data_IF_109773658238
#
_entry.id   IF_109773658238
#
_cell.length_a   1.000
_cell.length_b   1.000
_cell.length_c   1.000
_cell.angle_alpha   90.00
_cell.angle_beta   90.00
_cell.angle_gamma   90.00
#
_symmetry.space_group_name_H-M   'P 1'
#
loop_
_entity.id
_entity.type
_entity.pdbx_description
1 polymer ?
#
# COMPACT_ATOMS: atom_id res chain seq x y z
N UNK A 1 18.41 -58.67 5.64
CA UNK A 1 17.59 -57.57 6.80
C UNK A 1 18.90 -57.39 6.87
N UNK A 2 19.02 -56.00 7.04
CA UNK A 2 19.86 -54.71 7.87
C UNK A 2 19.24 -53.89 8.53
N UNK A 3 19.77 -53.53 9.85
CA UNK A 3 19.02 -52.77 10.98
C UNK A 3 19.06 -51.50 11.19
N UNK A 4 17.79 -51.49 11.74
CA UNK A 4 17.07 -50.46 11.79
C UNK A 4 17.55 -49.49 12.32
N UNK A 5 18.13 -47.83 11.76
CA UNK A 5 18.45 -46.77 12.48
C UNK A 5 17.86 -45.82 13.38
N UNK A 6 18.03 -45.85 14.95
CA UNK A 6 17.76 -45.09 15.37
C UNK A 6 17.89 -43.50 15.11
N UNK A 7 16.51 -42.81 14.54
CA UNK A 7 16.71 -41.29 14.49
C UNK A 7 16.14 -41.06 15.76
N UNK A 8 16.73 -40.41 16.38
CA UNK A 8 16.35 -39.39 17.51
C UNK A 8 15.51 -38.24 17.32
N UNK A 9 14.42 -37.61 17.86
CA UNK A 9 13.86 -36.44 17.45
C UNK A 9 15.13 -35.03 17.50
N UNK A 10 15.08 -34.20 16.86
CA UNK A 10 15.23 -33.43 16.51
C UNK A 10 14.56 -32.10 17.35
N UNK A 11 14.98 -32.01 18.68
CA UNK A 11 14.26 -31.10 19.41
C UNK A 11 14.68 -29.30 19.02
N UNK A 12 13.19 -28.94 18.52
CA UNK A 12 13.30 -27.54 18.11
C UNK A 12 13.31 -26.89 19.08
N UNK A 13 13.98 -25.35 19.11
CA UNK A 13 13.47 -24.88 20.81
C UNK A 13 12.30 -24.47 20.86
N UNK A 14 11.53 -24.74 21.96
CA UNK A 14 10.13 -23.57 21.97
C UNK A 14 10.56 -22.73 22.47
N UNK A 15 9.98 -21.52 21.92
CA UNK A 15 10.56 -19.94 22.08
C UNK A 15 8.98 -19.93 22.32
N UNK A 16 9.22 -19.37 24.08
CA UNK A 16 8.14 -19.08 24.84
C UNK A 16 7.36 -17.98 24.40
N UNK A 17 6.17 -18.18 24.48
CA UNK A 17 5.16 -17.23 23.82
C UNK A 17 5.17 -15.70 24.04
N UNK A 18 5.68 -15.81 25.80
CA UNK A 18 6.02 -14.06 25.96
C UNK A 18 7.38 -13.76 25.47
N UNK A 19 7.91 -14.65 24.65
CA UNK A 19 9.38 -13.91 24.03
C UNK A 19 8.70 -13.31 23.01
N UNK A 20 8.13 -13.96 22.18
CA UNK A 20 7.48 -13.67 20.63
C UNK A 20 6.38 -12.56 21.03
N UNK A 21 5.94 -12.21 21.90
CA UNK A 21 4.88 -11.11 22.03
C UNK A 21 5.87 -9.97 22.68
N UNK A 22 6.68 -10.40 23.05
CA UNK A 22 7.56 -8.96 23.37
C UNK A 22 8.55 -8.55 22.08
N UNK A 23 8.70 -9.09 21.63
CA UNK A 23 9.50 -8.79 20.49
C UNK A 23 8.72 -8.30 19.45
N UNK A 24 7.40 -8.80 19.30
CA UNK A 24 6.41 -8.12 18.71
C UNK A 24 5.93 -6.39 18.86
N UNK A 25 6.43 -6.08 19.74
CA UNK A 25 6.18 -4.75 20.24
C UNK A 25 7.08 -3.89 20.08
N UNK A 26 8.43 -4.19 19.94
CA UNK A 26 9.34 -3.56 19.29
C UNK A 26 9.61 -2.94 18.10
N UNK A 27 8.91 -4.09 16.91
CA UNK A 27 8.57 -2.93 15.26
C UNK A 27 7.51 -2.80 14.92
N UNK A 28 6.56 -2.93 16.40
CA UNK A 28 5.42 -2.04 15.35
C UNK A 28 5.44 -0.47 15.09
N UNK A 29 4.86 -0.12 13.56
CA UNK A 29 5.06 1.42 13.28
C UNK A 29 4.40 2.37 14.07
N UNK A 30 4.95 3.38 14.62
CA UNK A 30 4.33 4.18 15.46
C UNK A 30 4.74 6.15 14.74
N UNK A 31 4.73 6.04 13.42
CA UNK A 31 5.34 7.37 13.18
C UNK A 31 4.97 6.96 11.40
N UNK A 32 4.43 8.22 10.66
CA UNK A 32 4.39 8.15 9.26
C UNK A 32 5.64 8.80 8.53
N UNK A 33 6.89 7.98 8.12
CA UNK A 33 7.75 8.58 7.02
C UNK A 33 7.43 9.24 5.94
N UNK A 34 8.22 10.42 5.43
CA UNK A 34 7.09 11.17 4.17
C UNK A 34 8.42 11.88 3.87
N UNK A 35 9.15 10.80 2.78
CA UNK A 35 10.16 12.14 2.11
C UNK A 35 10.16 13.44 1.59
N UNK A 36 8.62 14.03 1.10
CA UNK A 36 8.20 14.99 0.57
C UNK A 36 8.28 16.13 1.26
N UNK A 37 9.18 17.40 1.09
CA UNK A 37 9.25 18.68 1.85
C UNK A 37 7.80 19.06 2.00
N UNK A 38 7.58 18.97 3.32
CA UNK A 38 6.04 19.35 3.79
C UNK A 38 5.81 20.74 3.76
N UNK A 39 6.60 21.41 4.70
CA UNK A 39 6.45 23.12 4.59
C UNK A 39 6.70 23.66 2.78
N UNK A 40 7.76 23.03 2.08
CA UNK A 40 7.67 23.61 0.76
C UNK A 40 6.15 23.37 0.37
N UNK A 41 5.47 22.40 0.56
CA UNK A 41 4.09 21.73 0.17
C UNK A 41 3.19 22.62 0.41
N UNK A 42 2.90 23.09 1.61
CA UNK A 42 2.34 23.98 2.32
C UNK A 42 2.32 25.56 1.90
N UNK A 43 3.51 25.93 1.46
CA UNK A 43 3.95 26.90 1.03
C UNK A 43 3.32 27.56 -0.26
N UNK A 44 3.53 26.23 -1.26
CA UNK A 44 3.01 26.29 -2.62
C UNK A 44 1.63 26.59 -2.75
N UNK A 45 0.79 25.55 -1.61
CA UNK A 45 -0.54 25.24 -2.12
C UNK A 45 -1.32 26.97 -1.59
N UNK A 46 -0.64 27.14 -0.60
CA UNK A 46 -1.30 28.37 -0.05
C UNK A 46 -0.81 29.56 -0.99
N UNK A 47 0.00 29.43 -0.92
CA UNK A 47 0.27 30.54 -2.26
C UNK A 47 -0.30 30.77 -3.68
N UNK A 48 -1.11 29.70 -4.40
CA UNK A 48 -2.16 29.14 -5.09
C UNK A 48 -3.51 29.39 -4.90
N UNK A 49 -3.13 29.33 -3.75
CA UNK A 49 -5.11 29.23 -2.39
C UNK A 49 -5.79 28.34 -2.85
N UNK A 50 -5.09 27.16 -2.78
CA UNK A 50 -5.76 25.50 -2.97
C UNK A 50 -5.34 24.80 -1.74
N UNK A 51 -5.20 25.42 -1.02
CA UNK A 51 -4.67 24.90 0.23
C UNK A 51 -6.10 23.79 1.43
N UNK A 52 -7.28 24.59 1.28
CA UNK A 52 -8.37 24.21 1.67
C UNK A 52 -8.58 23.12 0.56
N UNK A 53 -8.72 22.93 -0.48
CA UNK A 53 -8.93 22.27 -1.18
C UNK A 53 -8.30 20.69 -1.52
N UNK A 54 -6.47 20.99 -1.25
CA UNK A 54 -6.11 19.74 -1.37
C UNK A 54 -5.31 19.78 0.46
N UNK A 55 -6.16 19.97 1.81
CA UNK A 55 -6.13 20.03 2.94
C UNK A 55 -5.48 18.25 3.36
N UNK A 56 -6.10 17.42 2.39
CA UNK A 56 -6.44 16.12 2.56
C UNK A 56 -5.03 15.50 2.48
N UNK A 57 -4.17 15.90 0.91
CA UNK A 57 -2.72 15.72 0.65
C UNK A 57 -1.88 16.01 1.77
N UNK A 58 -2.23 17.27 2.30
CA UNK A 58 -0.91 18.01 3.56
C UNK A 58 -1.14 16.75 4.59
N UNK A 59 -2.06 16.79 4.84
CA UNK A 59 -2.64 15.69 6.11
C UNK A 59 -2.09 13.95 5.82
N UNK A 60 -2.16 13.62 4.20
CA UNK A 60 -2.12 12.35 4.49
C UNK A 60 -0.51 12.40 4.55
N UNK A 61 0.47 13.21 4.00
CA UNK A 61 2.30 13.34 3.95
C UNK A 61 2.57 13.41 5.74
N UNK A 62 1.70 13.92 6.46
CA UNK A 62 1.77 13.82 8.34
C UNK A 62 1.43 12.99 8.23
N UNK A 63 0.22 12.16 8.53
CA UNK A 63 -0.66 10.81 8.72
C UNK A 63 -0.98 9.81 8.30
N UNK A 64 -0.06 9.55 6.98
CA UNK A 64 -0.55 8.77 5.98
C UNK A 64 -1.83 8.81 5.55
N UNK A 65 -1.76 7.81 4.18
CA UNK A 65 -2.81 7.69 3.72
C UNK A 65 -3.92 6.64 3.72
N UNK A 66 -5.43 7.05 3.88
CA UNK A 66 -5.97 6.00 4.36
C UNK A 66 -6.47 5.34 2.83
N UNK A 67 -6.85 3.56 2.55
CA UNK A 67 -7.06 3.24 1.13
C UNK A 67 -8.48 3.75 1.16
N UNK A 68 -9.50 4.03 2.01
CA UNK A 68 -10.54 4.40 1.85
C UNK A 68 -11.61 3.13 2.10
N UNK A 69 -11.16 2.38 2.95
CA UNK A 69 -11.77 1.80 3.57
C UNK A 69 -12.09 1.58 5.01
N UNK A 70 -13.44 1.65 4.99
CA UNK A 70 -13.61 2.34 6.09
C UNK A 70 -13.68 1.00 7.54
N UNK A 71 -13.71 1.83 8.85
CA UNK A 71 -13.32 0.72 9.84
C UNK A 71 -14.54 -0.06 9.55
N UNK A 72 -14.42 -1.23 9.91
CA UNK A 72 -15.43 -2.61 9.88
C UNK A 72 -14.89 -3.84 10.77
N UNK A 73 -16.20 -4.58 10.82
CA UNK A 73 -15.79 -6.00 11.29
C UNK A 73 -16.76 -7.02 11.00
N UNK A 74 -16.87 -8.79 11.36
CA UNK A 74 -17.58 -9.47 11.02
C UNK A 74 -17.92 -10.03 12.09
N UNK A 75 -19.16 -10.49 12.02
CA UNK A 75 -20.11 -10.47 13.81
C UNK A 75 -19.71 -12.02 13.75
N UNK A 76 -19.07 -12.36 15.52
CA UNK A 76 -19.07 -13.20 15.64
C UNK A 76 -17.38 -13.13 15.47
N UNK A 77 -16.43 -12.49 14.87
CA UNK A 77 -15.14 -13.06 15.00
C UNK A 77 -14.44 -11.82 15.53
N UNK A 78 -13.19 -12.35 16.01
CA UNK A 78 -12.46 -11.31 16.33
C UNK A 78 -11.04 -11.08 15.18
N UNK A 79 -10.85 -12.39 13.93
CA UNK A 79 -10.14 -12.06 13.09
C UNK A 79 -10.83 -12.93 11.94
N UNK A 80 -10.52 -12.62 10.59
CA UNK A 80 -10.43 -13.27 9.53
C UNK A 80 -8.99 -13.46 8.50
N UNK A 81 -8.77 -14.80 8.72
CA UNK A 81 -7.19 -14.47 8.11
C UNK A 81 -7.48 -15.63 6.77
N UNK A 82 -8.09 -15.93 5.71
CA UNK A 82 -8.29 -16.89 5.14
C UNK A 82 -7.01 -17.33 4.41
N UNK A 83 -6.80 -18.40 3.20
CA UNK A 83 -5.20 -19.08 2.94
C UNK A 83 -5.95 -18.21 1.79
N UNK A 84 -4.12 -18.25 1.03
CA UNK A 84 -3.85 -17.82 -0.30
C UNK A 84 -4.39 -18.63 -1.47
N UNK A 85 -4.76 -17.94 -2.81
CA UNK A 85 -4.79 -19.01 -3.77
C UNK A 85 -3.94 -19.78 -4.05
N UNK A 86 -4.17 -20.88 -4.59
CA UNK A 86 -2.51 -21.56 -4.67
C UNK A 86 -1.58 -21.06 -5.80
N UNK A 87 -2.22 -20.01 -6.59
CA UNK A 87 -1.29 -19.39 -7.36
C UNK A 87 -0.10 -18.65 -6.48
N UNK A 88 -0.40 -17.85 -5.38
CA UNK A 88 0.45 -17.85 -4.57
C UNK A 88 1.34 -18.64 -3.75
N UNK A 89 0.64 -19.92 -3.86
CA UNK A 89 1.61 -21.10 -3.15
C UNK A 89 2.77 -21.43 -4.17
N UNK A 90 2.27 -21.64 -5.34
CA UNK A 90 3.37 -21.81 -6.74
C UNK A 90 4.56 -20.77 -6.68
N UNK A 91 3.91 -20.06 -6.23
CA UNK A 91 4.67 -18.60 -6.80
C UNK A 91 5.53 -17.84 -5.38
N UNK A 92 5.27 -18.58 -4.35
CA UNK A 92 5.89 -18.17 -3.04
C UNK A 92 7.32 -17.80 -3.00
N UNK A 93 8.38 -18.40 -3.53
CA UNK A 93 9.53 -17.75 -3.28
C UNK A 93 10.34 -16.67 -3.84
N UNK A 94 9.02 -16.38 -5.12
CA UNK A 94 8.88 -15.07 -5.72
C UNK A 94 8.73 -13.98 -4.95
N UNK A 95 7.23 -14.36 -4.66
CA UNK A 95 6.50 -13.47 -3.77
C UNK A 95 7.31 -13.15 -1.91
N UNK A 96 7.94 -13.98 -1.63
CA UNK A 96 8.62 -13.63 -0.32
C UNK A 96 10.01 -12.28 -0.69
N UNK A 97 10.65 -12.98 -2.11
CA UNK A 97 11.71 -11.85 -2.04
C UNK A 97 11.18 -10.61 -2.48
N UNK A 98 10.22 -10.81 -2.95
CA UNK A 98 9.34 -8.84 -2.98
C UNK A 98 9.30 -8.03 -2.18
N UNK A 99 8.30 -9.31 -1.05
CA UNK A 99 7.96 -8.67 0.74
C UNK A 99 9.68 -7.96 1.27
N UNK A 100 10.44 -9.00 0.94
CA UNK A 100 11.81 -8.84 1.93
C UNK A 100 12.23 -7.69 1.29
N UNK A 101 12.39 -7.55 -0.07
CA UNK A 101 12.75 -6.18 -0.45
C UNK A 101 11.53 -4.81 -0.45
N UNK A 102 10.41 -4.92 -0.65
CA UNK A 102 9.92 -3.96 0.39
C UNK A 102 10.37 -3.58 1.90
N UNK A 103 10.57 -4.62 2.99
CA UNK A 103 11.04 -4.48 4.00
C UNK A 103 11.90 -3.81 4.45
N UNK A 104 13.15 -4.10 3.25
CA UNK A 104 14.44 -3.55 3.50
C UNK A 104 14.30 -2.09 3.02
N UNK A 105 13.18 -1.77 2.13
CA UNK A 105 12.87 -0.09 1.94
C UNK A 105 12.51 0.79 2.84
N UNK A 106 11.93 -0.38 3.83
CA UNK A 106 10.98 0.22 4.76
C UNK A 106 9.22 0.92 4.44
N UNK A 107 8.82 0.14 3.33
CA UNK A 107 8.10 0.70 3.11
C UNK A 107 6.86 -0.66 3.44
N UNK A 108 6.65 -1.72 4.08
CA UNK A 108 6.16 -2.81 4.49
C UNK A 108 6.84 -2.94 6.13
N UNK A 109 5.66 -3.09 6.52
CA UNK A 109 5.80 -3.52 8.20
C UNK A 109 5.44 -4.75 8.65
N UNK A 110 6.08 -5.78 9.77
CA UNK A 110 6.18 -6.95 9.52
C UNK A 110 6.74 -8.15 9.31
N UNK A 111 6.81 -9.91 8.55
CA UNK A 111 5.65 -10.00 9.46
C UNK A 111 4.92 -10.15 10.67
N UNK A 112 3.68 -9.96 10.78
CA UNK A 112 3.04 -10.06 12.19
C UNK A 112 2.27 -11.01 12.61
N UNK A 113 2.31 -11.66 13.75
CA UNK A 113 1.68 -12.55 14.30
C UNK A 113 0.31 -12.15 15.00
N UNK A 114 -1.00 -13.48 14.65
CA UNK A 114 -2.04 -13.29 15.00
C UNK A 114 -2.24 -12.10 16.56
N UNK A 115 -1.19 -12.94 17.19
CA UNK A 115 -1.11 -12.11 19.31
C UNK A 115 -1.03 -10.78 18.58
N UNK A 116 0.28 -10.49 18.19
CA UNK A 116 0.90 -9.12 17.49
C UNK A 116 -0.24 -7.67 17.65
N UNK A 117 -1.04 -8.46 16.39
CA UNK A 117 -1.97 -7.57 15.52
C UNK A 117 -3.21 -7.74 16.48
N UNK A 118 -3.99 -8.53 17.57
CA UNK A 118 -4.81 -9.10 18.27
C UNK A 118 -4.76 -7.78 19.43
N UNK A 119 -3.05 -7.47 19.57
CA UNK A 119 -2.68 -6.44 20.61
C UNK A 119 -3.53 -5.01 20.34
N UNK A 120 -3.05 -4.89 19.30
CA UNK A 120 -3.31 -3.46 18.30
C UNK A 120 -4.49 -3.29 18.37
N UNK A 121 -5.28 -4.61 17.81
CA UNK A 121 -6.59 -4.14 16.97
C UNK A 121 -7.40 -5.09 17.99
N UNK A 122 -8.98 -4.63 18.12
CA UNK A 122 -10.26 -5.54 18.20
C UNK A 122 -10.50 -6.41 17.57
N UNK A 123 -10.60 -6.01 16.21
CA UNK A 123 -10.71 -6.47 14.86
C UNK A 123 -9.21 -6.52 13.56
N UNK A 124 -9.12 -7.70 13.33
CA UNK A 124 -8.25 -7.29 12.07
C UNK A 124 -8.58 -8.68 10.72
N UNK A 125 -8.55 -8.52 9.88
CA UNK A 125 -8.32 -9.32 8.96
C UNK A 125 -7.35 -9.41 7.68
N UNK A 126 -6.64 -10.29 6.89
CA UNK A 126 -5.94 -10.39 5.73
C UNK A 126 -7.35 -10.57 4.45
N UNK A 127 -6.55 -10.63 3.26
CA UNK A 127 -7.09 -11.35 1.86
C UNK A 127 -6.12 -12.40 1.08
N UNK A 128 -6.66 -13.25 0.30
CA UNK A 128 -5.63 -14.26 0.48
C UNK A 128 -5.36 -13.05 -1.16
N UNK A 129 -3.53 -13.57 -0.90
CA UNK A 129 -2.84 -13.07 -2.09
C UNK A 129 -3.29 -14.13 -3.41
N UNK A 130 -3.12 -14.30 -4.24
CA UNK A 130 -2.65 -14.79 -6.08
C UNK A 130 -1.63 -14.07 -6.27
N UNK A 131 -1.46 -14.77 -8.27
CA UNK A 131 -0.18 -14.65 -8.53
C UNK A 131 -0.40 -14.33 -10.01
N UNK A 132 0.49 -13.61 -10.70
CA UNK A 132 0.25 -12.84 -12.34
C UNK A 132 1.66 -13.27 -12.63
N UNK A 133 2.30 -13.82 -13.88
CA UNK A 133 3.44 -13.21 -14.24
C UNK A 133 2.86 -12.18 -15.68
N UNK A 134 3.54 -11.05 -15.72
CA UNK A 134 3.50 -9.94 -16.28
C UNK A 134 4.60 -10.37 -17.82
N UNK A 135 3.71 -9.88 -19.02
CA UNK A 135 4.59 -9.67 -20.01
C UNK A 135 6.50 -9.41 -19.82
N UNK A 136 6.39 -9.08 -18.85
CA UNK A 136 8.27 -9.22 -19.09
C UNK A 136 8.50 -10.55 -18.03
N UNK A 137 7.95 -11.35 -18.19
CA UNK A 137 8.16 -12.85 -17.04
C UNK A 137 8.12 -12.45 -15.91
N UNK A 138 8.11 -10.98 -15.00
CA UNK A 138 8.17 -10.30 -13.37
C UNK A 138 6.72 -10.99 -13.14
N UNK A 139 6.95 -11.80 -11.91
CA UNK A 139 5.77 -11.99 -11.06
C UNK A 139 5.42 -11.15 -10.09
N UNK A 140 4.30 -10.42 -10.13
CA UNK A 140 3.17 -9.86 -9.04
C UNK A 140 2.25 -10.31 -8.41
N UNK A 141 1.90 -10.09 -6.87
CA UNK A 141 1.18 -10.73 -5.87
C UNK A 141 0.32 -9.78 -6.16
N UNK A 142 -0.96 -10.43 -6.15
CA UNK A 142 -2.46 -9.71 -6.50
C UNK A 142 -3.21 -9.81 -4.38
N UNK A 143 -4.06 -9.10 -4.15
CA UNK A 143 -4.59 -8.81 -3.24
C UNK A 143 -5.41 -9.01 -3.56
N UNK A 144 -6.98 -10.25 -3.15
CA UNK A 144 -7.83 -10.29 -3.72
C UNK A 144 -8.97 -9.67 -2.95
N UNK A 145 -9.23 -8.67 -2.80
CA UNK A 145 -10.19 -7.49 -2.29
C UNK A 145 -11.97 -8.12 -2.06
N UNK A 146 -11.71 -8.80 -3.44
CA UNK A 146 -13.07 -9.51 -3.91
C UNK A 146 -13.30 -11.01 -3.33
N UNK A 147 -12.63 -11.13 -2.19
CA UNK A 147 -12.92 -12.97 -1.63
C UNK A 147 -13.31 -12.17 -0.15
N UNK A 148 -14.59 -13.38 0.23
CA UNK A 148 -14.47 -14.94 -0.08
C UNK A 148 -16.11 -14.62 -1.37
N UNK A 149 -16.12 -15.32 -2.34
CA UNK A 149 -16.90 -14.94 -3.30
C UNK A 149 -18.04 -15.84 -2.59
N UNK A 150 -19.60 -15.78 -3.09
CA UNK A 150 -20.82 -16.30 -2.53
C UNK A 150 -20.71 -16.37 -1.08
N UNK A 151 -20.29 -15.44 -0.07
CA UNK A 151 -20.18 -15.96 1.19
C UNK A 151 -21.45 -14.78 1.70
N UNK A 152 -21.99 -14.99 2.07
CA UNK A 152 -23.31 -13.43 2.71
C UNK A 152 -22.71 -13.37 3.93
N UNK A 153 -22.10 -14.02 5.07
CA UNK A 153 -21.69 -13.94 5.95
C UNK A 153 -20.25 -12.93 6.24
N UNK A 154 -19.97 -13.26 5.05
CA UNK A 154 -18.47 -12.58 5.28
C UNK A 154 -18.54 -11.42 3.99
N UNK A 155 -18.07 -10.09 4.51
CA UNK A 155 -18.49 -9.03 3.63
C UNK A 155 -17.24 -8.94 2.84
N UNK A 156 -17.47 -8.09 1.18
CA UNK A 156 -16.11 -8.26 0.35
C UNK A 156 -15.28 -6.71 1.26
N UNK A 157 -14.00 -6.91 1.28
CA UNK A 157 -13.47 -5.69 1.17
C UNK A 157 -13.63 -4.69 0.37
N UNK A 158 -13.79 -4.67 -0.78
CA UNK A 158 -14.35 -3.83 -1.96
C UNK A 158 -15.86 -3.08 -1.50
N UNK A 159 -16.65 -4.17 -1.28
CA UNK A 159 -18.35 -4.07 -0.71
C UNK A 159 -18.44 -2.58 0.53
N UNK A 160 -17.19 -1.98 1.22
CA UNK A 160 -16.82 -1.03 2.34
C UNK A 160 -16.75 0.01 1.69
N UNK A 161 -16.35 -0.05 -0.19
CA UNK A 161 -16.06 1.55 -0.62
C UNK A 161 -17.01 2.17 -1.86
N UNK A 162 -17.15 3.05 -1.36
CA UNK A 162 -18.74 3.48 -2.43
C UNK A 162 -17.71 4.22 -3.57
N UNK A 163 -18.25 3.95 -4.31
CA UNK A 163 -17.29 4.95 -5.97
C UNK A 163 -17.55 6.24 -6.36
N UNK A 164 -18.64 6.29 -5.78
CA UNK A 164 -19.22 7.98 -5.80
C UNK A 164 -18.33 9.02 -4.50
N UNK A 165 -17.68 8.39 -3.28
CA UNK A 165 -16.80 9.28 -2.62
C UNK A 165 -15.13 9.12 -3.13
N UNK A 166 -14.96 8.74 -4.13
CA UNK A 166 -14.19 8.93 -5.29
C UNK A 166 -13.90 9.47 -6.59
N UNK A 167 -14.97 10.04 -6.84
CA UNK A 167 -15.47 11.00 -8.11
C UNK A 167 -13.89 11.60 -8.61
N UNK A 168 -13.42 10.73 -9.60
CA UNK A 168 -12.32 11.63 -10.49
C UNK A 168 -12.73 12.62 -11.39
N UNK A 169 -12.10 13.51 -11.33
CA UNK A 169 -12.34 15.04 -12.39
C UNK A 169 -11.21 14.51 -13.37
N UNK A 170 -12.21 13.68 -14.74
CA UNK A 170 -10.53 13.44 -15.63
C UNK A 170 -11.15 14.92 -16.52
N UNK A 171 -9.91 15.03 -17.50
CA UNK A 171 -9.42 16.34 -18.83
C UNK A 171 -9.97 15.52 -19.42
N UNK A 172 -10.10 15.79 -20.94
CA UNK A 172 -10.42 15.13 -21.95
C UNK A 172 -8.38 15.37 -22.36
N UNK A 173 -7.51 14.80 -23.15
CA UNK A 173 -6.58 15.25 -23.79
C UNK A 173 -6.49 16.16 -24.59
N UNK A 174 -7.38 15.71 -25.34
CA UNK A 174 -7.49 17.37 -26.41
C UNK A 174 -7.93 18.59 -25.93
N UNK A 175 -8.90 18.44 -24.70
CA UNK A 175 -9.11 19.54 -24.00
C UNK A 175 -7.68 20.07 -22.93
N UNK A 176 -6.76 19.46 -22.50
CA UNK A 176 -5.52 19.91 -22.03
C UNK A 176 -4.44 20.41 -23.10
N UNK A 177 -4.69 19.72 -23.95
CA UNK A 177 -3.60 19.81 -24.96
C UNK A 177 -3.73 20.98 -25.86
N UNK A 178 -5.41 21.54 -26.51
CA UNK A 178 -5.92 22.76 -26.75
C UNK A 178 -5.78 24.28 -25.28
N UNK A 179 -5.88 23.89 -24.35
CA UNK A 179 -5.24 24.87 -23.04
C UNK A 179 -3.82 25.39 -23.14
N UNK A 180 -3.25 24.47 -23.73
CA UNK A 180 -1.65 24.72 -23.93
C UNK A 180 -1.33 25.16 -24.87
N UNK A 181 -2.50 24.92 -26.30
CA UNK A 181 -1.72 25.41 -27.98
C UNK A 181 -2.45 26.55 -27.47
N UNK A 182 -3.41 26.76 -26.59
CA UNK A 182 -4.06 28.75 -27.25
C UNK A 182 -3.27 29.70 -25.97
N UNK A 183 -2.72 28.90 -25.31
CA UNK A 183 -2.28 29.93 -23.81
C UNK A 183 -0.42 30.04 -24.58
N UNK A 184 -0.29 31.54 -25.12
CA UNK A 184 0.97 31.66 -25.32
C UNK A 184 1.86 32.48 -24.08
N UNK A 185 1.28 32.28 -23.20
CA UNK A 185 1.73 33.19 -21.54
C UNK A 185 2.92 31.90 -21.24
N UNK A 186 4.05 31.99 -20.40
CA UNK A 186 4.48 30.48 -19.86
C UNK A 186 3.77 30.41 -18.75
N UNK A 187 4.08 29.03 -18.57
CA UNK A 187 3.31 28.33 -17.46
C UNK A 187 4.51 27.33 -16.50
N UNK A 188 4.09 27.06 -15.18
CA UNK A 188 5.14 26.46 -14.55
C UNK A 188 4.50 25.51 -14.67
N UNK A 189 4.87 24.28 -14.88
CA UNK A 189 3.73 23.00 -14.95
C UNK A 189 4.74 21.42 -13.87
N UNK A 190 4.23 20.99 -12.91
CA UNK A 190 4.44 20.10 -12.05
C UNK A 190 3.27 18.76 -12.67
N UNK A 191 3.89 17.91 -12.91
CA UNK A 191 3.37 16.31 -12.56
C UNK A 191 4.28 15.32 -11.62
N UNK A 192 3.22 14.79 -10.73
CA UNK A 192 3.30 14.22 -10.02
C UNK A 192 2.63 13.08 -9.91
N UNK A 193 3.61 11.95 -9.81
CA UNK A 193 3.70 10.68 -10.38
C UNK A 193 3.84 9.85 -8.84
N UNK A 194 2.98 9.16 -8.49
CA UNK A 194 2.63 8.47 -7.31
C UNK A 194 3.93 6.90 -7.40
N UNK A 195 4.21 6.78 -8.46
CA UNK A 195 5.38 5.67 -8.74
C UNK A 195 6.90 6.65 -8.72
N UNK A 196 7.25 6.18 -7.73
CA UNK A 196 9.05 7.02 -7.60
C UNK A 196 8.83 8.59 -8.28
N UNK A 197 9.37 9.33 -7.50
CA UNK A 197 10.10 10.55 -7.59
C UNK A 197 10.66 10.65 -9.18
N UNK A 198 10.28 11.72 -9.95
CA UNK A 198 10.52 12.58 -10.39
C UNK A 198 10.04 14.51 -10.68
N UNK A 199 10.38 15.13 -10.05
CA UNK A 199 9.85 16.77 -10.23
C UNK A 199 11.12 17.36 -11.22
N UNK A 200 10.73 17.39 -12.49
CA UNK A 200 11.35 17.95 -13.74
C UNK A 200 10.76 19.25 -13.61
N UNK A 201 11.70 20.63 -12.97
CA UNK A 201 11.19 21.87 -13.37
C UNK A 201 11.82 21.83 -14.55
N UNK A 202 11.14 21.99 -16.05
CA UNK A 202 11.28 22.62 -17.03
C UNK A 202 11.84 24.31 -16.98
N UNK A 203 12.60 24.96 -17.25
CA UNK A 203 13.07 26.31 -17.34
C UNK A 203 12.01 27.09 -18.61
N UNK A 204 11.46 28.04 -18.14
CA UNK A 204 10.84 28.60 -19.36
C UNK A 204 11.91 29.31 -20.77
N UNK A 205 11.01 28.72 -22.05
CA UNK A 205 11.65 28.83 -23.17
C UNK A 205 12.04 30.24 -23.31
N UNK A 206 13.21 30.98 -23.15
CA UNK A 206 13.68 32.09 -23.38
C UNK A 206 13.05 32.68 -25.20
N UNK A 207 12.35 33.34 -25.34
CA UNK A 207 11.74 33.86 -26.41
C UNK A 207 13.24 34.40 -27.12
N UNK A 208 14.00 34.62 -28.31
CA UNK A 208 14.81 34.98 -28.88
C UNK A 208 14.10 36.27 -29.31
N UNK A 209 15.01 37.33 -29.63
CA UNK A 209 14.63 39.03 -30.15
C UNK A 209 14.47 38.85 -31.30
N UNK A 210 13.17 39.53 -32.25
CA UNK A 210 12.90 40.07 -33.26
C UNK A 210 13.78 39.84 -34.27
#
# INVERSE_FOLDING_TARGET
>A
MPTRDNAQPVRIPIVSKDKLAKAALVNWPKEVRCEMNIPEWEAALRKAGLDQTFADVLHGFKAGFHQGIPDHTIAGMSHYTPPNHSSALQAKDKIEKLIQKELAAGLMFGPFTHLEVASKFPFFRTNPLGAVVNGDGSTRPINDLSFPRNNLCIPLVNSFVEAKDFEMTWDDFNIVACFFQNNKTSFHLAVLTGKRRIAKSQRPCRNGPT
#
